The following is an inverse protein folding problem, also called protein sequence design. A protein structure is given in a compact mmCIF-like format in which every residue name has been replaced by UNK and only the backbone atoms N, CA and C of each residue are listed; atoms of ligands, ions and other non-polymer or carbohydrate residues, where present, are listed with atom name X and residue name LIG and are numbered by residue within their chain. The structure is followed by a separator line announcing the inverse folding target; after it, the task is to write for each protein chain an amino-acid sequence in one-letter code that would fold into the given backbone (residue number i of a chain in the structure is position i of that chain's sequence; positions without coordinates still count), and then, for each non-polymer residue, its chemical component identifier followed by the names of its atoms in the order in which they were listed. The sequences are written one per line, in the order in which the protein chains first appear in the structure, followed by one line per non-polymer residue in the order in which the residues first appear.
data_IF_096893409845
#
_entry.id   IF_096893409845
#
_cell.length_a   1.000
_cell.length_b   1.000
_cell.length_c   1.000
_cell.angle_alpha   90.00
_cell.angle_beta   90.00
_cell.angle_gamma   90.00
#
_symmetry.space_group_name_H-M   'P 1'
#
loop_
_entity.id
_entity.type
_entity.pdbx_description
1 polymer ?
#
# COMPACT_ATOMS: atom_id res chain seq x y z
N UNK A 1 8.87 6.27 3.22
CA UNK A 1 7.98 5.24 3.46
C UNK A 1 6.77 5.27 4.17
N UNK A 2 5.63 4.94 4.30
CA UNK A 2 3.92 5.06 4.53
C UNK A 2 3.51 4.06 5.22
N UNK A 3 3.43 4.31 6.22
CA UNK A 3 2.52 2.97 6.59
C UNK A 3 0.69 2.32 5.96
N UNK A 4 0.61 1.55 5.19
CA UNK A 4 -0.89 1.65 4.79
C UNK A 4 -1.65 0.75 5.28
N UNK A 5 -1.41 -0.79 6.38
CA UNK A 5 -1.61 -1.44 7.02
C UNK A 5 -0.94 -1.96 7.89
N UNK A 6 -1.61 -3.16 8.71
CA UNK A 6 -0.88 -4.13 9.42
C UNK A 6 0.90 -4.38 8.61
N UNK A 7 0.15 -4.80 7.74
CA UNK A 7 0.94 -5.88 6.42
C UNK A 7 1.45 -5.12 5.39
N UNK A 8 0.95 -3.98 4.95
CA UNK A 8 1.04 -3.31 3.75
C UNK A 8 1.87 -1.54 4.07
N UNK A 9 3.12 -1.33 3.13
CA UNK A 9 3.53 -0.18 3.29
C UNK A 9 3.82 0.55 1.92
N UNK A 10 3.32 1.85 1.48
CA UNK A 10 3.75 2.56 0.34
C UNK A 10 5.32 3.47 0.53
N UNK A 11 6.24 2.87 -0.74
CA UNK A 11 7.43 3.34 -0.51
C UNK A 11 7.48 4.46 -1.83
N UNK A 12 7.86 5.52 -1.71
CA UNK A 12 7.65 6.84 -2.94
C UNK A 12 8.72 6.28 -3.79
N UNK A 13 8.05 6.19 -4.99
CA UNK A 13 9.71 5.99 -6.50
C UNK A 13 9.72 7.59 -6.79
N UNK A 14 11.17 7.92 -6.71
CA UNK A 14 11.56 8.96 -7.23
C UNK A 14 11.07 9.22 -8.83
N UNK A 15 11.06 10.35 -9.45
CA UNK A 15 10.61 10.20 -10.28
C UNK A 15 11.56 9.95 -11.81
N UNK A 16 12.82 9.80 -11.49
CA UNK A 16 13.98 10.04 -11.96
C UNK A 16 14.47 8.11 -12.08
N UNK A 17 13.35 7.34 -11.12
CA UNK A 17 13.52 5.63 -11.13
C UNK A 17 13.16 5.27 -12.51
N UNK A 18 14.24 4.43 -13.59
CA UNK A 18 13.83 3.78 -14.82
C UNK A 18 13.64 2.37 -13.85
N UNK A 19 13.71 1.62 -13.01
CA UNK A 19 13.42 0.49 -12.71
C UNK A 19 13.69 -0.12 -11.05
N UNK A 20 12.46 -0.80 -10.69
CA UNK A 20 12.56 -0.97 -9.49
C UNK A 20 12.22 -2.72 -9.28
N UNK A 21 13.38 -2.88 -8.44
CA UNK A 21 13.56 -4.42 -8.43
C UNK A 21 13.58 -4.95 -6.97
N UNK A 22 13.11 -6.78 -6.31
CA UNK A 22 13.17 -6.74 -5.17
C UNK A 22 14.83 -7.42 -5.14
N UNK A 23 15.89 -7.39 -4.40
CA UNK A 23 16.78 -7.79 -3.81
C UNK A 23 16.16 -8.74 -2.77
N UNK A 24 16.62 -10.66 -2.78
CA UNK A 24 15.76 -11.42 -2.33
C UNK A 24 16.82 -11.86 -1.10
N UNK A 25 18.57 -10.82 -1.43
CA UNK A 25 19.26 -10.90 -0.06
C UNK A 25 18.57 -10.94 1.03
N UNK A 26 19.35 -11.33 2.27
CA UNK A 26 18.78 -11.11 3.43
C UNK A 26 19.66 -10.44 4.48
N UNK A 27 18.77 -9.06 4.51
CA UNK A 27 17.37 -8.64 4.53
C UNK A 27 16.87 -8.05 3.02
N UNK A 28 15.77 -8.59 2.89
CA UNK A 28 15.37 -8.54 1.59
C UNK A 28 15.43 -6.91 1.37
N UNK A 29 15.62 -6.01 0.22
CA UNK A 29 16.12 -4.95 0.00
C UNK A 29 14.80 -4.34 -1.70
N UNK A 30 14.25 -3.36 -1.36
CA UNK A 30 13.76 -2.81 -2.52
C UNK A 30 14.92 -1.88 -3.23
N UNK A 31 14.94 -2.08 -4.33
CA UNK A 31 16.41 -1.32 -5.50
C UNK A 31 15.71 -0.72 -6.12
N UNK A 32 16.10 1.09 -5.92
CA UNK A 32 15.36 1.61 -7.16
C UNK A 32 16.99 1.78 -7.89
N UNK A 33 16.74 1.84 -9.74
CA UNK A 33 17.85 1.91 -10.75
C UNK A 33 18.09 3.55 -10.96
N UNK A 34 18.51 4.10 -10.48
CA UNK A 34 18.95 5.60 -10.90
C UNK A 34 20.59 5.45 -12.28
N UNK A 35 20.05 5.00 -13.40
CA UNK A 35 21.47 5.02 -13.79
C UNK A 35 22.06 4.03 -13.38
N UNK A 36 23.36 4.47 -12.76
CA UNK A 36 24.23 3.50 -11.67
C UNK A 36 24.25 3.71 -10.37
N UNK A 37 23.33 4.24 -10.10
CA UNK A 37 23.05 4.81 -8.53
C UNK A 37 22.06 3.74 -8.29
N UNK A 38 21.76 2.96 -6.72
CA UNK A 38 20.99 1.91 -6.23
C UNK A 38 20.71 2.49 -4.94
N UNK A 39 20.10 2.89 -4.32
CA UNK A 39 19.54 2.99 -3.25
C UNK A 39 18.25 1.77 -2.51
N UNK A 40 18.94 1.20 -1.65
CA UNK A 40 18.29 0.39 -0.61
C UNK A 40 17.36 0.60 0.50
N UNK A 41 15.59 0.12 0.37
CA UNK A 41 14.99 -0.02 1.71
C UNK A 41 15.22 -1.39 2.64
N UNK A 42 15.87 -1.66 3.49
CA UNK A 42 16.21 -2.81 3.84
C UNK A 42 14.46 -3.52 4.65
N UNK A 43 14.24 -4.84 4.69
CA UNK A 43 13.16 -5.27 4.67
C UNK A 43 13.80 -7.00 5.37
N UNK A 44 12.92 -7.45 6.47
CA UNK A 44 13.62 -8.72 6.58
C UNK A 44 12.92 -9.62 5.81
N UNK A 45 11.48 -9.48 5.38
CA UNK A 45 10.73 -10.65 3.93
C UNK A 45 9.74 -9.14 3.36
N UNK A 46 9.74 -9.25 2.11
CA UNK A 46 8.96 -8.12 1.48
C UNK A 46 8.86 -8.95 -0.26
N UNK A 47 7.41 -8.09 -0.03
CA UNK A 47 6.94 -8.97 -1.75
C UNK A 47 6.11 -7.65 -2.39
N UNK A 48 6.43 -7.50 -3.40
CA UNK A 48 5.93 -6.24 -4.18
C UNK A 48 4.49 -6.64 -4.74
N UNK A 49 3.47 -5.97 -3.84
CA UNK A 49 2.18 -6.04 -4.81
C UNK A 49 1.54 -5.05 -5.76
N UNK A 50 2.39 -3.82 -6.03
CA UNK A 50 2.29 -3.56 -7.16
C UNK A 50 2.78 -2.13 -7.22
N UNK A 51 2.58 -1.46 -8.03
CA UNK A 51 3.13 0.19 -8.33
C UNK A 51 1.84 1.08 -8.59
N UNK A 52 1.71 2.20 -8.35
CA UNK A 52 0.43 3.07 -8.11
C UNK A 52 0.60 3.62 -9.74
N UNK A 53 -0.61 3.80 -10.73
CA UNK A 53 -2.01 2.89 -10.18
C UNK A 53 -2.04 1.52 -10.12
N UNK A 54 -2.72 1.41 -9.25
CA UNK A 54 -3.03 -0.06 -8.48
C UNK A 54 -4.15 -0.60 -9.51
N UNK A 55 -4.04 -2.64 -9.79
CA UNK A 55 -5.33 -2.82 -10.37
C UNK A 55 -5.84 -3.56 -9.28
N UNK A 56 -7.44 -3.50 -9.82
CA UNK A 56 -8.55 -4.14 -8.67
C UNK A 56 -8.14 -5.52 -8.02
N UNK A 57 -7.20 -6.43 -8.36
CA UNK A 57 -6.46 -7.57 -8.14
C UNK A 57 -5.23 -7.57 -6.83
N UNK A 58 -4.41 -6.17 -7.15
CA UNK A 58 -3.68 -5.86 -6.35
C UNK A 58 -4.41 -4.89 -5.10
N UNK A 59 -5.17 -4.09 -5.30
CA UNK A 59 -6.51 -3.30 -4.51
C UNK A 59 -6.77 -4.30 -3.50
N UNK A 60 -7.16 -6.37 -4.18
CA UNK A 60 -8.10 -6.79 -3.24
C UNK A 60 -6.69 -7.96 -2.48
N UNK A 61 -5.49 -7.73 -2.92
CA UNK A 61 -4.54 -8.11 -2.01
C UNK A 61 -4.67 -7.49 -0.99
N UNK A 62 -4.57 -5.87 -0.76
CA UNK A 62 -3.97 -4.81 -0.18
C UNK A 62 -5.23 -5.24 1.55
N UNK A 63 -6.65 -4.79 0.34
CA UNK A 63 -8.49 -4.54 1.68
C UNK A 63 -8.52 -5.85 1.39
N UNK A 64 -8.24 -6.33 0.85
CA UNK A 64 -9.44 -7.59 0.88
C UNK A 64 -10.37 -7.94 -0.22
N UNK A 65 -11.23 -8.90 -0.59
CA UNK A 65 -12.09 -9.29 -1.64
C UNK A 65 -13.35 -8.73 -1.52
N UNK A 66 -13.51 -8.98 -0.24
CA UNK A 66 -14.82 -9.15 0.84
C UNK A 66 -15.06 -7.33 0.59
N UNK A 67 -16.36 -7.09 0.36
CA UNK A 67 -17.21 -5.72 0.69
C UNK A 67 -16.73 -5.42 2.72
N UNK A 68 -15.91 -4.91 2.99
CA UNK A 68 -15.88 -4.55 4.49
C UNK A 68 -17.12 -3.93 4.80
N UNK A 69 -17.36 -4.41 6.01
CA UNK A 69 -18.83 -3.45 6.85
C UNK A 69 -17.81 -2.28 7.49
N UNK A 70 -18.17 -1.72 6.75
CA UNK A 70 -18.36 -0.20 7.89
C UNK A 70 -19.77 0.46 9.06
N UNK A 71 -19.08 0.91 10.00
CA UNK A 71 -20.06 1.37 11.16
C UNK A 71 -19.86 2.68 10.73
N UNK A 72 -20.87 3.17 10.73
CA UNK A 72 -21.14 4.70 10.77
C UNK A 72 -22.09 4.88 11.73
N UNK A 73 -21.49 6.29 12.71
CA UNK A 73 -22.54 6.39 14.10
C UNK A 73 -23.40 7.86 13.60
N UNK A 74 -24.83 7.89 13.67
CA UNK A 74 -25.62 9.22 13.55
C UNK A 74 -25.86 9.40 14.95
N UNK A 75 -25.89 10.81 15.03
CA UNK A 75 -25.92 11.57 16.55
C UNK A 75 -25.68 11.00 17.64
N UNK A 76 -26.44 11.14 18.72
CA UNK A 76 -26.95 10.62 20.15
C UNK A 76 -27.60 9.12 19.98
N UNK A 77 -27.70 8.88 19.27
CA UNK A 77 -27.77 7.56 19.02
C UNK A 77 -27.33 6.72 17.97
N UNK A 78 -27.04 5.87 18.84
CA UNK A 78 -25.47 4.95 19.03
C UNK A 78 -26.56 3.59 18.24
N UNK A 79 -26.75 3.68 16.98
CA UNK A 79 -27.51 2.45 15.75
C UNK A 79 -26.04 2.46 14.68
N UNK A 80 -25.99 1.02 15.06
CA UNK A 80 -24.69 0.80 14.14
C UNK A 80 -25.04 0.12 12.36
N UNK A 81 -25.35 1.40 11.90
CA UNK A 81 -25.53 0.93 10.25
C UNK A 81 -24.49 0.47 9.25
N UNK A 82 -24.33 -1.14 9.13
CA UNK A 82 -23.46 -1.26 8.88
C UNK A 82 -23.47 -1.38 7.26
N UNK A 83 -22.41 -0.71 6.49
CA UNK A 83 -22.81 -0.33 5.17
C UNK A 83 -21.68 -1.34 4.08
N UNK A 84 -22.12 -1.49 2.96
CA UNK A 84 -21.02 -2.52 2.25
C UNK A 84 -19.84 -1.17 1.44
N UNK A 85 -18.49 -1.58 2.20
CA UNK A 85 -17.74 -0.44 1.30
C UNK A 85 -17.08 -1.40 0.00
N UNK A 86 -17.05 -0.76 -0.93
CA UNK A 86 -16.08 -1.75 -1.99
C UNK A 86 -14.63 -1.29 -1.73
N UNK A 87 -13.45 -2.81 -2.38
CA UNK A 87 -12.18 -2.62 -2.18
C UNK A 87 -11.74 -1.35 -2.67
N UNK A 88 -12.23 -0.50 -3.88
CA UNK A 88 -11.64 0.47 -4.32
C UNK A 88 -12.23 1.53 -3.65
N UNK A 89 -13.16 1.94 -2.95
CA UNK A 89 -13.57 2.76 -2.03
C UNK A 89 -12.32 2.91 -0.82
N UNK A 90 -12.15 1.86 -0.57
CA UNK A 90 -11.63 1.26 0.82
C UNK A 90 -10.16 1.75 0.11
N UNK A 91 -9.48 1.53 -0.15
CA UNK A 91 -7.92 1.49 -1.15
C UNK A 91 -8.06 3.64 -1.00
N UNK A 92 -9.20 4.06 -1.83
CA UNK A 92 -9.24 5.17 -1.81
C UNK A 92 -9.16 5.96 -0.50
N UNK A 93 -10.21 5.08 0.33
CA UNK A 93 -9.95 5.81 2.21
C UNK A 93 -8.67 6.04 2.55
N UNK A 94 -8.31 4.30 2.24
CA UNK A 94 -6.85 4.20 2.95
C UNK A 94 -5.65 5.96 2.29
N UNK A 95 -5.68 5.68 0.83
CA UNK A 95 -4.71 6.81 0.16
C UNK A 95 -4.72 8.07 0.81
N UNK A 96 -6.34 8.40 1.25
CA UNK A 96 -6.89 9.88 1.78
C UNK A 96 -6.34 9.90 3.26
N UNK A 97 -6.60 8.87 4.01
CA UNK A 97 -5.98 8.89 5.52
C UNK A 97 -4.73 8.50 5.48
N UNK A 98 -3.91 8.35 4.76
CA UNK A 98 -2.29 8.27 4.94
C UNK A 98 -2.06 9.15 4.20
N UNK A 99 -2.59 10.05 3.27
CA UNK A 99 -1.96 11.14 2.72
C UNK A 99 -0.75 10.90 1.70
N UNK A 100 -1.43 10.05 0.50
CA UNK A 100 -0.65 9.75 -0.35
C UNK A 100 -0.62 10.47 -0.93
N UNK A 101 0.21 11.27 -1.66
CA UNK A 101 0.23 12.26 -2.93
C UNK A 101 -0.49 11.93 -4.52
N UNK A 102 -1.07 11.80 -4.88
CA UNK A 102 -1.64 11.23 -6.21
C UNK A 102 -0.73 11.95 -7.07
N UNK A 103 0.08 12.83 -7.09
CA UNK A 103 0.82 13.03 -8.47
C UNK A 103 2.06 12.14 -8.22
N UNK A 104 2.06 11.10 -7.16
CA UNK A 104 3.64 10.79 -6.47
C UNK A 104 2.86 9.38 -6.99
N UNK A 105 4.44 8.47 -7.83
CA UNK A 105 4.00 7.25 -8.08
C UNK A 105 4.72 6.55 -6.34
N UNK A 106 4.18 5.27 -5.79
CA UNK A 106 4.25 4.38 -4.75
C UNK A 106 4.77 2.81 -5.00
N UNK A 107 5.81 2.37 -5.38
CA UNK A 107 5.64 0.79 -4.85
C UNK A 107 5.01 0.89 -3.19
N UNK A 108 4.10 -0.49 -3.42
CA UNK A 108 3.00 -0.76 -2.16
C UNK A 108 4.00 -2.47 -2.31
N UNK A 109 4.04 -2.51 -0.97
CA UNK A 109 5.25 -3.60 -0.44
C UNK A 109 4.62 -4.14 0.41
N UNK A 110 4.04 -5.47 0.70
CA UNK A 110 3.43 -6.16 1.69
C UNK A 110 4.70 -7.52 2.62
N UNK A 111 4.79 -6.81 3.58
CA UNK A 111 5.65 -6.23 4.79
C UNK A 111 5.08 -8.25 5.69
N UNK A 112 5.85 -9.07 6.12
CA UNK A 112 5.82 -10.39 7.09
C UNK A 112 6.10 -9.59 8.68
N UNK A 113 5.87 -9.60 9.50
CA UNK A 113 5.93 -9.17 10.46
C UNK A 113 6.75 -11.00 11.21
N UNK A 114 8.07 -11.05 11.74
CA UNK A 114 8.12 -12.02 12.16
C UNK A 114 7.61 -12.50 13.68
#
# INVERSE_FOLDING_TARGET
MIHLTDKHIAVEIPEDATELEISYENPTHLVYKFGAEKIHDGFVKAEIVGVTPLTEQQIHSIVGSQFTKGTTYCGDFSIPYGYNISPKDRWDDIQRLKRLDPNKKYAIIKIEKE
#
